data_IF_883995294226
#
_entry.id   IF_883995294226
#
_cell.length_a   1.000
_cell.length_b   1.000
_cell.length_c   1.000
_cell.angle_alpha   90.00
_cell.angle_beta   90.00
_cell.angle_gamma   90.00
#
_symmetry.space_group_name_H-M   'P 1'
#
loop_
_entity.id
_entity.type
_entity.pdbx_description
1 polymer ?
#
# COMPACT_ATOMS: atom_id res chain seq x y z
N UNK A 1 -31.66 -0.23 10.46
CA UNK A 1 -30.48 -0.43 11.13
C UNK A 1 -29.13 0.02 10.22
N UNK A 2 -28.71 1.39 10.14
CA UNK A 2 -27.30 0.88 9.33
C UNK A 2 -25.97 0.15 10.40
N UNK A 3 -25.89 -0.69 9.95
CA UNK A 3 -24.87 -1.62 10.51
C UNK A 3 -23.30 -0.61 9.94
N UNK A 4 -23.05 -0.59 11.38
CA UNK A 4 -21.78 0.20 11.70
C UNK A 4 -20.61 -0.38 11.00
N UNK A 5 -20.51 0.24 9.57
CA UNK A 5 -19.44 0.06 9.23
C UNK A 5 -17.90 -0.30 9.81
N UNK A 6 -17.52 -1.39 10.27
CA UNK A 6 -16.37 -1.85 11.25
C UNK A 6 -15.14 -1.03 10.75
N UNK A 7 -14.62 -0.44 10.70
CA UNK A 7 -13.54 0.67 10.45
C UNK A 7 -12.35 -0.24 11.11
N UNK A 8 -11.49 -0.75 10.06
CA UNK A 8 -10.17 -1.53 10.90
C UNK A 8 -9.36 -0.19 11.61
N UNK A 9 -9.41 -0.82 12.93
CA UNK A 9 -8.44 -0.41 14.29
C UNK A 9 -7.23 0.55 14.16
N UNK A 10 -6.64 1.15 14.45
CA UNK A 10 -5.16 1.66 14.01
C UNK A 10 -4.34 0.56 14.91
N UNK A 11 -4.59 0.23 15.58
CA UNK A 11 -3.70 -1.14 16.30
C UNK A 11 -3.70 -2.25 14.93
N UNK A 12 -4.73 -2.73 14.37
CA UNK A 12 -4.64 -3.91 13.61
C UNK A 12 -3.93 -3.77 12.46
N UNK A 13 -4.24 -2.28 11.70
CA UNK A 13 -3.36 -1.46 10.56
C UNK A 13 -2.07 -1.85 11.38
N UNK A 14 -1.72 -1.14 12.40
CA UNK A 14 -0.13 -1.35 12.78
C UNK A 14 0.32 -2.63 12.39
N UNK A 15 -0.70 -3.99 13.33
CA UNK A 15 0.03 -5.15 13.42
C UNK A 15 -0.37 -5.67 12.11
N UNK A 16 -1.06 -5.48 10.98
CA UNK A 16 -1.00 -5.89 9.30
C UNK A 16 0.04 -5.43 8.83
N UNK A 17 0.76 -4.23 9.23
CA UNK A 17 1.96 -3.53 8.67
C UNK A 17 3.27 -4.53 9.16
N UNK A 18 3.29 -4.77 10.03
CA UNK A 18 4.23 -5.26 10.71
C UNK A 18 4.34 -6.79 9.90
N UNK A 19 3.27 -7.65 9.81
CA UNK A 19 2.98 -9.02 9.44
C UNK A 19 3.66 -9.07 8.06
N UNK A 20 3.05 -7.87 6.92
CA UNK A 20 3.47 -8.08 5.75
C UNK A 20 4.87 -7.38 5.24
N UNK A 21 5.85 -7.06 6.56
CA UNK A 21 7.06 -6.43 6.30
C UNK A 21 7.49 -7.84 6.47
N UNK A 22 7.70 -8.54 7.56
CA UNK A 22 7.83 -9.47 8.19
C UNK A 22 7.92 -10.66 7.13
N UNK A 23 7.18 -11.24 6.37
CA UNK A 23 6.73 -11.77 4.98
C UNK A 23 7.52 -11.09 3.63
N UNK A 24 7.63 -9.76 3.90
CA UNK A 24 8.13 -9.97 2.33
C UNK A 24 7.35 -9.51 0.92
N UNK A 25 5.45 -8.91 2.15
CA UNK A 25 4.44 -8.81 0.70
C UNK A 25 4.40 -8.13 0.92
N UNK A 26 3.80 -7.20 -0.11
CA UNK A 26 3.05 -5.95 -0.17
C UNK A 26 1.36 -6.59 -0.32
N UNK A 27 0.65 -5.63 1.02
CA UNK A 27 -0.69 -5.68 0.65
C UNK A 27 -1.49 -4.01 0.60
N UNK A 28 -2.16 -4.25 -0.70
CA UNK A 28 -2.51 -2.88 -1.41
C UNK A 28 -4.27 -3.24 -0.98
N UNK A 29 -4.94 -2.24 -0.70
CA UNK A 29 -6.57 -1.87 -0.50
C UNK A 29 -7.31 -1.31 -0.96
N UNK A 30 -8.18 -1.07 -1.91
CA UNK A 30 -8.65 -0.13 -2.53
C UNK A 30 -10.09 -0.54 -2.42
N UNK A 31 -10.88 0.97 -2.85
CA UNK A 31 -12.29 0.65 -2.65
C UNK A 31 -12.76 1.68 -3.62
N UNK A 32 -13.65 0.62 -4.16
CA UNK A 32 -14.29 1.45 -5.83
C UNK A 32 -15.54 2.72 -5.38
N UNK A 33 -15.97 3.20 -6.31
CA UNK A 33 -16.78 4.19 -6.27
C UNK A 33 -18.16 3.40 -5.84
N UNK A 34 -18.70 2.15 -5.62
CA UNK A 34 -19.88 1.73 -5.22
C UNK A 34 -19.33 0.97 -4.38
N UNK A 35 -18.43 1.10 -3.03
CA UNK A 35 -17.92 0.69 -1.95
C UNK A 35 -17.45 -0.80 -1.98
N UNK A 36 -17.46 -1.28 -3.21
CA UNK A 36 -16.65 -2.26 -2.96
C UNK A 36 -15.27 -2.18 -2.61
N UNK A 37 -15.19 -2.93 -2.04
CA UNK A 37 -13.62 -3.51 -0.95
C UNK A 37 -12.82 -4.65 -2.24
N UNK A 38 -11.25 -4.11 -2.60
CA UNK A 38 -10.43 -5.06 -3.11
C UNK A 38 -9.14 -5.34 -2.71
N UNK A 39 -8.62 -6.17 -2.56
CA UNK A 39 -7.06 -6.30 -1.67
C UNK A 39 -6.69 -7.21 -2.82
N UNK A 40 -5.26 -6.74 -2.87
CA UNK A 40 -3.86 -7.51 -3.55
C UNK A 40 -2.50 -7.53 -2.86
N UNK A 41 -2.45 -9.25 -2.66
CA UNK A 41 -1.36 -9.49 -2.34
C UNK A 41 -0.60 -9.95 -3.22
N UNK A 42 0.79 -9.34 -3.24
CA UNK A 42 1.78 -9.61 -4.10
C UNK A 42 3.22 -9.81 -3.42
N UNK A 43 4.31 -10.67 -3.61
CA UNK A 43 5.82 -10.77 -3.33
C UNK A 43 5.65 -9.16 -3.64
N UNK A 44 6.67 -8.79 -2.02
CA UNK A 44 7.59 -7.59 -2.04
C UNK A 44 8.56 -7.91 -3.43
N UNK A 45 8.06 -7.70 -4.30
CA UNK A 45 9.67 -7.85 -5.73
C UNK A 45 10.82 -6.98 -5.18
N UNK A 46 11.98 -7.39 -4.47
CA UNK A 46 13.23 -7.21 -4.08
C UNK A 46 13.74 -6.48 -5.28
N UNK A 47 13.37 -5.64 -5.65
CA UNK A 47 13.87 -4.06 -6.03
C UNK A 47 15.76 -4.51 -5.58
N UNK A 48 16.69 -5.34 -6.18
CA UNK A 48 17.78 -5.79 -5.87
C UNK A 48 18.46 -4.05 -6.35
N UNK A 49 19.19 -3.44 -5.51
CA UNK A 49 19.36 -2.08 -5.43
C UNK A 49 19.56 -1.64 -6.65
N UNK A 50 18.55 -0.79 -7.15
CA UNK A 50 19.22 -0.65 -8.54
C UNK A 50 19.49 1.04 -8.60
N UNK A 51 20.33 1.73 -9.77
CA UNK A 51 21.11 2.52 -9.33
C UNK A 51 20.30 3.86 -8.67
N UNK A 52 21.21 5.03 -8.23
CA UNK A 52 20.43 6.19 -7.16
C UNK A 52 19.06 6.15 -7.70
N UNK A 53 18.00 5.78 -7.10
CA UNK A 53 16.60 6.10 -7.37
C UNK A 53 16.33 7.70 -6.80
N UNK A 54 17.31 8.48 -7.69
CA UNK A 54 16.52 10.36 -7.43
C UNK A 54 15.15 10.22 -7.52
N UNK A 55 14.60 10.49 -6.17
CA UNK A 55 13.29 10.90 -6.15
C UNK A 55 13.39 12.07 -7.18
N UNK A 56 13.76 13.30 -7.16
CA UNK A 56 14.02 14.63 -7.72
C UNK A 56 13.99 14.50 -9.03
N UNK A 57 14.42 13.53 -9.64
CA UNK A 57 14.89 13.46 -11.02
C UNK A 57 13.46 12.75 -11.95
N UNK A 58 12.29 12.07 -10.70
CA UNK A 58 11.69 11.38 -11.58
C UNK A 58 10.34 12.63 -11.09
N UNK A 59 10.48 13.55 -10.06
CA UNK A 59 9.81 14.64 -10.43
C UNK A 59 9.95 15.29 -10.94
N UNK A 60 10.95 15.86 -11.65
CA UNK A 60 11.22 16.42 -12.87
C UNK A 60 11.03 15.59 -14.47
N UNK A 61 10.91 14.32 -14.31
CA UNK A 61 10.47 13.99 -15.46
C UNK A 61 8.93 13.79 -15.51
N UNK A 62 8.29 13.64 -14.67
CA UNK A 62 6.97 13.99 -14.76
C UNK A 62 6.45 15.33 -14.82
N UNK A 63 7.04 16.30 -14.78
CA UNK A 63 6.39 17.60 -14.95
C UNK A 63 5.84 18.39 -14.23
N UNK A 64 6.34 17.82 -12.64
CA UNK A 64 6.21 18.71 -11.57
C UNK A 64 6.36 19.88 -11.38
N UNK A 65 5.64 20.96 -11.63
CA UNK A 65 6.84 22.29 -11.60
C UNK A 65 5.42 22.89 -10.74
#
# INVERSE_FOLDING_TARGET
MAGRAALISKSDLDRMAKIVRAHGVVFKGRVDAVGGLSFEIAPTTVQGAGAPDDLDARLDEYGAS
#
